data_IF_464219201700
#
_entry.id   IF_464219201700
#
_cell.length_a   1.000
_cell.length_b   1.000
_cell.length_c   1.000
_cell.angle_alpha   90.00
_cell.angle_beta   90.00
_cell.angle_gamma   90.00
#
_symmetry.space_group_name_H-M   'P 1'
#
loop_
_entity.id
_entity.type
_entity.pdbx_description
1 polymer ?
#
# COMPACT_ATOMS: atom_id res chain seq x y z
N UNK A 1 -0.40 -7.35 -0.24
CA UNK A 1 -0.21 -6.43 0.93
C UNK A 1 -1.49 -6.17 1.79
N UNK A 2 -2.46 -5.69 1.25
CA UNK A 2 -3.69 -5.39 2.14
C UNK A 2 -4.24 -6.45 2.70
N UNK A 3 -4.32 -7.76 1.78
CA UNK A 3 -5.11 -8.68 2.10
C UNK A 3 -4.27 -10.02 3.69
N UNK A 4 -3.18 -9.56 3.05
CA UNK A 4 -2.19 -9.85 4.23
C UNK A 4 -2.40 -9.50 5.68
N UNK A 5 -2.55 -7.81 5.48
CA UNK A 5 -2.03 -7.38 6.69
C UNK A 5 -4.04 -7.74 7.50
N UNK A 6 -5.01 -7.59 6.61
CA UNK A 6 -6.25 -7.52 7.06
C UNK A 6 -6.46 -8.87 7.49
N UNK A 7 -6.01 -10.00 7.42
CA UNK A 7 -6.39 -11.75 7.74
C UNK A 7 -5.29 -11.65 8.89
N UNK A 8 -3.64 -10.77 9.29
CA UNK A 8 -2.92 -11.14 10.17
C UNK A 8 -3.30 -10.67 11.21
N UNK A 9 -3.55 -9.21 11.53
CA UNK A 9 -3.73 -8.08 12.36
C UNK A 9 -5.15 -9.46 13.15
N UNK A 10 -6.46 -9.91 12.86
CA UNK A 10 -7.01 -10.07 13.83
C UNK A 10 -6.47 -11.53 14.29
N UNK A 11 -5.30 -12.36 13.42
CA UNK A 11 -5.23 -14.00 14.14
C UNK A 11 -3.80 -13.49 14.80
N UNK A 12 -3.04 -12.53 14.93
CA UNK A 12 -2.29 -12.12 15.75
C UNK A 12 -2.88 -11.63 16.87
N UNK A 13 -4.54 -11.13 16.88
CA UNK A 13 -4.86 -10.81 18.02
C UNK A 13 -5.16 -11.80 18.73
N UNK A 14 -6.28 -13.19 18.19
CA UNK A 14 -6.88 -14.11 18.53
C UNK A 14 -5.91 -14.77 19.72
N UNK A 15 -4.70 -14.98 18.79
CA UNK A 15 -3.10 -16.11 19.32
C UNK A 15 -2.79 -15.27 20.93
N UNK A 16 -2.69 -13.82 20.65
CA UNK A 16 -2.37 -13.52 21.75
C UNK A 16 -2.99 -13.13 22.76
N UNK A 17 -4.56 -13.23 22.55
CA UNK A 17 -5.61 -14.06 23.38
C UNK A 17 -5.39 -14.96 24.19
N UNK A 18 -5.24 -16.48 23.57
CA UNK A 18 -5.65 -17.54 23.85
C UNK A 18 -4.15 -17.81 24.40
N UNK A 19 -3.08 -17.86 23.90
CA UNK A 19 -1.76 -18.05 24.50
C UNK A 19 -0.84 -17.14 25.04
N UNK A 20 -0.05 -16.21 24.02
CA UNK A 20 0.63 -15.77 24.63
C UNK A 20 1.36 -14.64 23.46
N UNK A 21 2.07 -13.68 23.84
CA UNK A 21 2.75 -12.51 22.59
C UNK A 21 3.42 -13.21 22.01
N UNK A 22 4.14 -14.23 22.49
CA UNK A 22 5.74 -15.06 21.95
C UNK A 22 5.18 -15.79 20.65
N UNK A 23 3.83 -16.69 20.97
CA UNK A 23 3.26 -17.55 20.16
C UNK A 23 2.91 -17.28 19.19
N UNK A 24 2.15 -15.83 18.82
CA UNK A 24 2.54 -15.10 17.30
C UNK A 24 3.41 -15.14 16.27
N UNK A 25 4.46 -14.66 17.22
CA UNK A 25 6.10 -14.77 16.50
C UNK A 25 6.37 -16.49 16.00
N UNK A 26 6.25 -17.43 16.71
CA UNK A 26 6.60 -18.85 16.63
C UNK A 26 5.52 -18.89 15.35
N UNK A 27 3.93 -19.02 15.13
CA UNK A 27 3.02 -19.37 14.38
C UNK A 27 3.36 -18.93 13.31
N UNK A 28 3.35 -17.65 12.93
CA UNK A 28 3.71 -16.67 11.95
C UNK A 28 5.07 -16.96 11.15
N UNK A 29 6.19 -17.43 12.22
CA UNK A 29 7.23 -17.98 10.83
C UNK A 29 7.66 -19.24 10.85
N UNK A 30 6.78 -20.14 11.25
CA UNK A 30 6.08 -21.26 10.94
C UNK A 30 5.36 -21.45 9.53
N UNK A 31 4.45 -20.78 9.41
CA UNK A 31 3.26 -20.70 8.39
C UNK A 31 4.51 -20.17 6.86
N UNK A 32 5.25 -18.97 7.73
CA UNK A 32 6.20 -18.06 6.48
C UNK A 32 6.98 -19.49 5.76
N UNK A 33 7.66 -20.49 6.70
CA UNK A 33 8.28 -21.22 6.33
C UNK A 33 7.62 -22.59 5.18
N UNK A 34 6.45 -22.72 6.03
CA UNK A 34 5.67 -23.51 4.83
C UNK A 34 5.20 -22.82 3.47
N UNK A 35 5.32 -21.43 3.36
CA UNK A 35 4.58 -20.95 2.17
C UNK A 35 6.38 -21.10 1.67
N UNK A 36 7.45 -20.68 1.95
CA UNK A 36 8.62 -20.58 1.66
C UNK A 36 8.44 -22.36 0.37
N UNK A 37 8.41 -23.20 1.57
CA UNK A 37 8.65 -24.43 0.53
C UNK A 37 7.78 -24.63 -0.21
N UNK A 38 6.52 -24.13 -0.44
CA UNK A 38 5.60 -24.36 -1.74
C UNK A 38 6.10 -22.93 -2.59
N UNK A 39 6.71 -21.95 -2.36
CA UNK A 39 7.59 -21.14 -3.20
C UNK A 39 8.31 -21.69 -4.19
N UNK A 40 9.04 -22.45 -3.27
CA UNK A 40 10.61 -22.84 -3.75
C UNK A 40 10.28 -24.25 -4.78
N UNK A 41 8.61 -24.75 -4.49
CA UNK A 41 8.52 -25.94 -5.64
C UNK A 41 7.79 -25.16 -7.06
N UNK A 42 6.72 -24.62 -6.31
CA UNK A 42 6.29 -24.22 -7.20
C UNK A 42 6.47 -23.14 -8.62
N UNK A 43 7.36 -22.11 -8.19
CA UNK A 43 7.54 -20.38 -8.50
C UNK A 43 8.66 -20.82 -9.42
N UNK A 44 9.43 -20.25 -10.61
CA UNK A 44 10.20 -20.02 -11.47
C UNK A 44 10.47 -19.15 -12.03
N UNK A 45 11.45 -18.67 -12.51
CA UNK A 45 11.49 -17.35 -12.76
C UNK A 45 11.21 -16.92 -14.22
N UNK A 46 11.30 -17.67 -15.05
CA UNK A 46 11.32 -17.66 -16.44
C UNK A 46 9.80 -18.71 -16.89
N UNK A 47 9.26 -18.46 -18.01
CA UNK A 47 7.73 -19.07 -18.40
C UNK A 47 8.40 -20.77 -19.40
N UNK A 48 9.56 -19.85 -19.84
CA UNK A 48 10.71 -21.50 -20.70
C UNK A 48 10.62 -22.48 -19.33
N UNK A 49 11.37 -22.15 -18.46
CA UNK A 49 11.22 -22.92 -16.80
C UNK A 49 10.76 -23.19 -16.46
N UNK A 50 9.12 -23.22 -16.50
CA UNK A 50 8.46 -23.82 -15.38
C UNK A 50 7.65 -25.28 -16.19
N UNK A 51 8.05 -26.51 -15.90
CA UNK A 51 7.50 -27.50 -16.33
C UNK A 51 6.06 -27.74 -16.84
N UNK A 52 5.34 -27.49 -16.08
CA UNK A 52 3.76 -27.73 -16.42
C UNK A 52 3.55 -26.36 -17.41
N UNK A 53 3.79 -25.76 -17.68
CA UNK A 53 2.98 -24.76 -18.76
C UNK A 53 2.33 -25.35 -19.76
N UNK A 54 1.05 -24.95 -20.10
CA UNK A 54 0.62 -25.34 -22.15
C UNK A 54 1.42 -24.79 -22.67
N UNK A 55 1.51 -25.24 -24.38
CA UNK A 55 2.26 -25.02 -25.28
C UNK A 55 1.36 -23.23 -25.51
N UNK A 56 0.17 -23.45 -25.75
CA UNK A 56 -0.81 -22.15 -26.31
C UNK A 56 -0.60 -21.51 -25.02
N UNK A 57 -0.33 -21.20 -23.89
CA UNK A 57 -0.23 -20.17 -22.78
C UNK A 57 0.95 -20.07 -22.80
N UNK A 58 2.17 -20.39 -23.11
CA UNK A 58 3.43 -19.45 -23.50
C UNK A 58 3.53 -19.10 -24.80
N UNK A 59 3.00 -19.71 -25.61
CA UNK A 59 2.95 -18.31 -26.83
C UNK A 59 2.09 -16.87 -26.57
N UNK A 60 1.00 -17.63 -25.84
CA UNK A 60 0.16 -16.08 -25.66
C UNK A 60 0.90 -15.30 -24.73
N UNK A 61 2.31 -15.58 -23.61
CA UNK A 61 2.55 -14.80 -22.92
C UNK A 61 4.05 -13.92 -23.73
N UNK A 62 3.94 -14.95 -24.37
CA UNK A 62 5.49 -14.22 -25.41
C UNK A 62 5.07 -13.72 -26.71
N UNK A 63 4.11 -13.74 -26.93
CA UNK A 63 3.85 -12.93 -28.08
C UNK A 63 3.19 -11.36 -27.56
N UNK A 64 2.20 -11.76 -25.97
CA UNK A 64 1.87 -10.43 -25.27
C UNK A 64 3.03 -9.05 -25.06
N UNK A 65 3.96 -10.18 -24.63
CA UNK A 65 5.49 -9.73 -23.97
C UNK A 65 5.91 -8.99 -25.38
N UNK A 66 6.07 -9.43 -26.23
CA UNK A 66 6.63 -9.06 -27.70
C UNK A 66 7.88 -8.38 -27.38
N UNK A 67 8.43 -6.85 -28.27
CA UNK A 67 9.54 -6.49 -28.06
C UNK A 67 9.83 -5.27 -26.64
N UNK A 68 8.38 -5.38 -25.59
CA UNK A 68 7.95 -4.84 -24.90
C UNK A 68 9.46 -4.60 -23.26
N UNK A 69 9.75 -6.00 -23.58
CA UNK A 69 10.65 -7.04 -22.79
C UNK A 69 11.74 -7.15 -23.20
N UNK A 70 13.16 -6.66 -22.90
CA UNK A 70 14.39 -6.91 -23.62
C UNK A 70 14.80 -8.00 -23.35
N UNK A 71 14.91 -8.86 -23.82
CA UNK A 71 15.29 -10.76 -23.86
C UNK A 71 16.61 -11.00 -23.42
N UNK A 72 17.50 -9.38 -23.36
CA UNK A 72 18.68 -9.25 -23.27
C UNK A 72 19.43 -9.02 -21.93
N UNK A 73 19.87 -10.65 -21.38
CA UNK A 73 20.24 -10.24 -19.43
C UNK A 73 21.11 -9.57 -19.12
N UNK A 74 21.79 -8.10 -19.76
CA UNK A 74 22.88 -7.69 -19.99
C UNK A 74 22.15 -5.73 -20.52
N UNK A 75 21.46 -5.30 -19.92
CA UNK A 75 20.90 -4.14 -20.20
C UNK A 75 21.33 -3.23 -19.18
N UNK A 76 22.36 -2.32 -18.65
CA UNK A 76 22.73 -1.68 -18.35
C UNK A 76 21.82 -0.65 -18.05
N UNK A 77 21.73 -0.63 -15.93
CA UNK A 77 20.38 0.54 -16.21
C UNK A 77 20.94 1.96 -16.18
N UNK A 78 20.05 2.79 -17.02
CA UNK A 78 20.83 4.16 -17.38
C UNK A 78 20.35 5.35 -16.36
N UNK A 79 20.89 5.48 -15.28
CA UNK A 79 20.48 5.94 -14.11
C UNK A 79 20.68 7.51 -14.27
N UNK A 80 21.40 8.52 -15.28
CA UNK A 80 21.53 9.47 -15.35
C UNK A 80 20.22 10.08 -16.27
N UNK A 81 19.49 9.20 -17.10
CA UNK A 81 18.25 8.96 -17.93
C UNK A 81 17.51 8.64 -17.16
N UNK A 82 17.62 7.83 -15.76
CA UNK A 82 16.24 7.75 -14.61
C UNK A 82 15.87 8.61 -13.68
N UNK A 83 17.28 9.07 -13.26
CA UNK A 83 17.16 10.38 -12.77
C UNK A 83 17.38 11.85 -13.37
N UNK A 84 16.76 12.26 -14.38
CA UNK A 84 16.57 13.46 -14.68
C UNK A 84 15.17 13.73 -15.45
N UNK A 85 14.53 12.02 -15.59
CA UNK A 85 13.36 12.25 -16.35
C UNK A 85 12.32 12.87 -15.15
N UNK A 86 11.85 13.60 -15.87
CA UNK A 86 10.87 14.64 -15.02
C UNK A 86 9.37 13.88 -14.54
N UNK A 87 9.02 12.53 -15.46
CA UNK A 87 7.98 11.84 -15.35
C UNK A 87 7.73 11.02 -14.00
N UNK A 88 9.37 10.49 -14.14
CA UNK A 88 9.66 9.97 -12.55
C UNK A 88 9.33 10.76 -11.46
N UNK A 89 10.67 11.68 -11.28
CA UNK A 89 9.90 12.64 -10.07
C UNK A 89 8.79 12.84 -9.85
N UNK A 90 7.76 12.95 -11.26
CA UNK A 90 6.53 13.58 -10.56
C UNK A 90 5.94 12.27 -9.96
N UNK A 91 6.09 11.62 -10.34
CA UNK A 91 5.53 9.79 -9.81
C UNK A 91 5.67 9.76 -8.63
N UNK A 92 7.32 9.62 -8.02
CA UNK A 92 7.60 9.47 -7.31
C UNK A 92 6.98 10.47 -5.38
N UNK A 93 7.07 11.93 -6.05
CA UNK A 93 6.59 13.12 -5.34
C UNK A 93 5.31 12.55 -5.26
N UNK A 94 3.88 12.32 -5.80
CA UNK A 94 2.68 11.48 -5.93
C UNK A 94 2.54 10.35 -4.87
N UNK A 95 3.37 9.57 -5.30
CA UNK A 95 3.40 8.49 -4.66
C UNK A 95 3.73 8.62 -2.54
N UNK A 96 5.05 9.75 -2.98
CA UNK A 96 5.30 10.05 -1.26
C UNK A 96 4.15 10.68 -0.71
N UNK A 97 3.69 11.60 -1.41
CA UNK A 97 2.34 12.07 -0.59
C UNK A 97 1.19 11.01 -0.18
N UNK A 98 1.07 10.41 -1.32
CA UNK A 98 -0.18 9.05 -0.80
C UNK A 98 0.84 8.10 0.52
N UNK A 99 1.82 7.91 0.45
CA UNK A 99 2.42 7.13 1.19
C UNK A 99 2.52 7.88 2.56
N UNK A 100 2.61 9.37 2.72
CA UNK A 100 2.43 10.14 4.24
C UNK A 100 1.25 9.85 4.79
N UNK A 101 0.40 9.97 3.92
CA UNK A 101 -1.45 10.09 4.05
C UNK A 101 -1.61 8.65 4.87
N UNK A 102 -0.97 7.69 3.76
CA UNK A 102 -1.71 6.21 4.17
C UNK A 102 -0.73 6.03 5.64
N UNK A 103 0.19 6.31 5.88
CA UNK A 103 1.07 6.13 7.04
C UNK A 103 0.91 7.31 8.54
N UNK A 104 0.06 8.31 8.07
CA UNK A 104 -0.25 8.86 9.23
C UNK A 104 -1.68 8.05 9.70
N UNK A 105 -2.37 7.81 8.61
CA UNK A 105 -3.87 6.93 9.13
C UNK A 105 -3.58 5.93 9.86
N UNK A 106 -2.31 5.37 8.97
CA UNK A 106 -2.27 4.56 10.13
C UNK A 106 -1.46 3.53 11.16
N UNK A 107 -0.50 5.21 11.47
CA UNK A 107 -0.05 5.43 13.04
C UNK A 107 -0.90 5.77 14.04
N UNK A 108 -1.87 6.69 13.25
CA UNK A 108 -3.06 7.09 14.53
C UNK A 108 -4.10 6.29 14.68
N UNK A 109 -4.35 5.26 13.74
CA UNK A 109 -5.68 4.44 14.07
C UNK A 109 -5.52 3.65 15.27
N UNK A 110 -4.72 2.90 15.98
CA UNK A 110 -4.07 2.24 17.01
C UNK A 110 -4.58 3.30 18.20
N UNK A 111 -3.62 4.11 18.49
CA UNK A 111 -3.87 5.24 19.56
C UNK A 111 -5.35 5.71 19.86
N UNK A 112 -5.78 5.89 18.78
CA UNK A 112 -7.07 6.41 18.39
C UNK A 112 -8.66 5.38 19.13
N UNK A 113 -8.25 4.56 18.37
CA UNK A 113 -8.82 3.52 19.21
C UNK A 113 -8.89 3.23 20.94
N UNK A 114 -7.48 2.98 20.47
CA UNK A 114 -7.30 2.59 22.31
C UNK A 114 -7.45 3.75 23.30
N UNK A 115 -7.61 4.74 23.15
CA UNK A 115 -7.64 6.32 23.90
C UNK A 115 -9.38 7.06 23.97
N UNK A 116 -10.18 6.23 23.03
CA UNK A 116 -11.41 6.48 22.99
C UNK A 116 -12.50 5.45 24.00
N UNK A 117 -12.08 4.48 23.34
CA UNK A 117 -12.68 3.36 23.46
C UNK A 117 -12.31 2.54 24.95
N UNK A 118 -11.00 2.45 24.82
CA UNK A 118 -10.41 0.93 26.22
C UNK A 118 -10.72 -0.26 26.10
N UNK A 119 -10.69 -0.33 24.35
CA UNK A 119 -11.60 -1.95 24.24
C UNK A 119 -10.39 -2.98 24.55
N UNK A 120 -11.05 -4.20 24.46
CA UNK A 120 -10.31 -5.26 24.72
C UNK A 120 -9.43 -5.57 23.39
N UNK A 121 -8.42 -6.39 23.76
CA UNK A 121 -7.44 -6.37 22.53
C UNK A 121 -7.66 -7.15 21.02
N UNK A 122 -8.69 -8.21 21.36
CA UNK A 122 -9.63 -8.70 20.20
C UNK A 122 -10.39 -7.33 19.36
N UNK A 123 -11.17 -6.81 20.24
CA UNK A 123 -11.84 -5.80 19.23
C UNK A 123 -10.85 -4.86 18.58
N UNK A 124 -9.54 -4.53 19.50
CA UNK A 124 -8.77 -3.36 18.69
C UNK A 124 -8.09 -4.35 17.70
N UNK A 125 -7.82 -5.84 17.36
CA UNK A 125 -7.56 -6.14 16.31
C UNK A 125 -8.22 -6.05 15.57
N UNK A 126 -9.59 -6.70 15.41
CA UNK A 126 -10.03 -6.72 14.43
C UNK A 126 -10.44 -5.32 13.81
N UNK A 127 -10.76 -4.13 14.43
CA UNK A 127 -11.18 -2.82 14.65
C UNK A 127 -10.05 -2.22 13.44
N UNK A 128 -8.76 -2.85 13.88
CA UNK A 128 -7.16 -2.31 12.79
C UNK A 128 -7.19 -3.41 11.51
N UNK A 129 -7.85 -4.33 11.36
CA UNK A 129 -7.92 -4.86 10.22
C UNK A 129 -8.71 -4.20 9.25
N UNK A 130 -10.20 -3.53 9.89
CA UNK A 130 -11.39 -3.48 8.91
C UNK A 130 -10.44 -2.20 7.65
N UNK A 131 -9.79 -1.02 8.10
CA UNK A 131 -9.29 0.30 7.09
C UNK A 131 -8.67 -0.90 6.54
N UNK A 132 -7.80 -1.64 6.28
CA UNK A 132 -7.41 -2.73 5.33
C UNK A 132 -7.98 -3.26 4.46
N UNK A 133 -8.97 -3.88 4.65
CA UNK A 133 -10.45 -4.51 4.36
C UNK A 133 -11.00 -3.97 3.39
N UNK A 134 -11.04 -2.45 3.70
CA UNK A 134 -11.97 -1.78 3.12
C UNK A 134 -11.21 -0.47 1.89
N UNK A 135 -9.80 -0.98 1.84
CA UNK A 135 -8.88 -0.76 1.00
C UNK A 135 -8.77 -1.92 -0.08
N UNK A 136 -8.99 -2.99 0.42
CA UNK A 136 -8.43 -4.20 -0.35
C UNK A 136 -10.01 -3.74 -1.25
N UNK A 137 -11.06 -4.31 -0.77
CA UNK A 137 -12.37 -3.48 -1.53
C UNK A 137 -12.43 -2.74 -2.44
N UNK A 138 -12.01 -1.39 -1.82
CA UNK A 138 -11.58 -0.30 -2.74
C UNK A 138 -10.63 -0.59 -4.03
N UNK A 139 -9.48 -1.21 -3.63
CA UNK A 139 -8.75 -1.49 -4.41
C UNK A 139 -9.15 -2.21 -6.30
N UNK A 140 -9.95 -3.34 -5.44
CA UNK A 140 -10.49 -4.04 -6.50
C UNK A 140 -11.78 -3.59 -7.41
N UNK A 141 -12.58 -2.45 -6.64
CA UNK A 141 -13.73 -1.92 -7.15
C UNK A 141 -12.82 -0.90 -8.45
N UNK A 142 -12.18 -0.34 -7.85
CA UNK A 142 -11.36 0.45 -8.37
C UNK A 142 -10.46 0.23 -10.08
N UNK A 143 -9.52 -0.67 -9.50
CA UNK A 143 -8.88 -1.81 -10.49
C UNK A 143 -10.00 -1.84 -11.83
N UNK A 144 -10.76 -2.10 -11.62
CA UNK A 144 -12.33 -2.90 -12.22
C UNK A 144 -12.49 -1.76 -13.07
N UNK A 145 -12.92 -0.55 -12.48
CA UNK A 145 -13.10 0.49 -12.85
C UNK A 145 -12.31 1.15 -14.09
N UNK A 146 -10.82 0.98 -13.31
CA UNK A 146 -9.87 1.48 -14.69
C UNK A 146 -9.85 0.30 -15.33
N UNK A 147 -10.15 -0.31 -15.52
CA UNK A 147 -10.08 -1.71 -16.66
C UNK A 147 -11.35 -1.45 -17.59
N UNK A 148 -12.24 -1.24 -17.45
CA UNK A 148 -13.57 -0.50 -17.73
C UNK A 148 -13.26 0.83 -18.80
N UNK A 149 -12.50 2.14 -17.81
CA UNK A 149 -12.30 2.70 -18.79
C UNK A 149 -11.42 2.99 -20.10
N UNK A 150 -10.64 1.67 -19.63
CA UNK A 150 -9.50 1.74 -20.64
C UNK A 150 -9.84 0.62 -22.19
N UNK A 151 -11.12 -0.57 -21.84
CA UNK A 151 -11.01 -1.08 -22.81
C UNK A 151 -12.25 -0.13 -23.37
N UNK A 152 -13.38 0.41 -22.72
CA UNK A 152 -13.97 1.16 -23.62
C UNK A 152 -13.51 2.55 -24.26
N UNK A 153 -12.40 2.41 -24.07
CA UNK A 153 -11.94 3.92 -24.79
C UNK A 153 -12.41 5.52 -24.25
N UNK A 154 -13.23 4.91 -23.35
CA UNK A 154 -13.37 6.30 -22.66
C UNK A 154 -12.45 7.58 -21.79
N UNK A 155 -11.32 6.66 -21.64
CA UNK A 155 -10.18 7.75 -21.26
C UNK A 155 -8.66 6.90 -21.65
N UNK A 156 -8.11 7.43 -21.98
CA UNK A 156 -6.30 7.30 -22.29
C UNK A 156 -5.64 6.83 -20.98
N UNK A 157 -4.50 5.61 -20.97
CA UNK A 157 -3.80 5.45 -19.71
C UNK A 157 -3.22 6.14 -19.29
N UNK A 158 -3.13 7.18 -20.08
CA UNK A 158 -2.53 9.04 -18.90
C UNK A 158 -3.40 9.33 -18.21
N UNK A 159 -4.78 9.19 -18.33
CA UNK A 159 -5.82 9.90 -17.90
C UNK A 159 -6.39 9.00 -16.93
N UNK A 160 -6.30 7.76 -17.34
CA UNK A 160 -6.46 6.75 -16.42
C UNK A 160 -5.89 7.13 -15.25
N UNK A 161 -4.33 6.94 -15.12
CA UNK A 161 -3.21 6.89 -14.39
C UNK A 161 -3.22 8.24 -13.48
N UNK A 162 -3.32 9.05 -14.38
CA UNK A 162 -3.92 10.74 -13.45
C UNK A 162 -4.91 10.62 -12.55
N UNK A 163 -6.49 10.01 -12.56
CA UNK A 163 -7.26 9.73 -11.84
C UNK A 163 -7.40 9.01 -10.78
N UNK A 164 -6.37 8.32 -10.73
CA UNK A 164 -6.18 6.78 -9.97
C UNK A 164 -5.25 7.89 -9.09
N UNK A 165 -4.39 8.82 -9.68
CA UNK A 165 -3.40 9.39 -8.60
C UNK A 165 -4.28 10.60 -8.30
N UNK A 166 -5.13 11.28 -8.51
CA UNK A 166 -5.80 12.42 -7.93
C UNK A 166 -6.53 12.17 -7.06
N UNK A 167 -7.16 10.90 -7.08
CA UNK A 167 -8.43 10.04 -6.62
C UNK A 167 -7.43 9.77 -4.87
N UNK A 168 -6.08 8.90 -4.87
CA UNK A 168 -5.24 8.77 -4.36
C UNK A 168 -5.04 9.43 -3.05
N UNK A 169 -4.41 10.68 -3.97
CA UNK A 169 -3.70 11.87 -3.07
C UNK A 169 -4.86 13.30 -2.70
N UNK A 170 -5.28 13.47 -3.50
CA UNK A 170 -6.49 14.60 -3.69
C UNK A 170 -7.78 13.89 -2.49
N UNK A 171 -8.11 12.72 -2.56
CA UNK A 171 -9.10 12.22 -1.70
C UNK A 171 -8.62 11.80 -0.48
N UNK A 172 -7.29 11.69 0.11
CA UNK A 172 -6.41 11.47 1.02
C UNK A 172 -6.52 13.17 1.55
N UNK A 173 -6.17 13.79 0.91
CA UNK A 173 -6.18 15.44 1.36
C UNK A 173 -7.73 15.56 2.13
N UNK A 174 -8.50 15.37 0.89
CA UNK A 174 -9.98 15.45 1.66
C UNK A 174 -10.19 15.46 2.70
N UNK A 175 -9.98 13.69 2.90
CA UNK A 175 -10.41 13.15 4.13
C UNK A 175 -9.74 13.66 5.70
N UNK A 176 -8.58 13.92 5.11
CA UNK A 176 -7.25 14.45 5.78
C UNK A 176 -7.99 15.39 6.76
N UNK A 177 -8.22 16.78 5.61
CA UNK A 177 -9.08 17.76 6.28
C UNK A 177 -10.60 17.43 6.70
N UNK A 178 -10.66 16.76 6.40
CA UNK A 178 -12.42 16.12 7.07
C UNK A 178 -11.70 15.74 8.65
N UNK A 179 -10.68 15.12 8.77
CA UNK A 179 -10.34 14.09 10.02
C UNK A 179 -9.98 15.75 10.90
N UNK A 180 -9.66 16.57 10.64
CA UNK A 180 -8.75 17.80 11.09
C UNK A 180 -10.26 18.62 11.34
N UNK A 181 -11.45 18.90 11.02
CA UNK A 181 -12.34 19.51 11.25
C UNK A 181 -13.25 18.31 12.09
N UNK A 182 -13.15 17.50 12.14
CA UNK A 182 -14.05 16.22 13.69
C UNK A 182 -14.04 16.65 15.22
N UNK A 183 -13.31 17.73 15.22
CA UNK A 183 -13.53 18.37 16.29
C UNK A 183 -13.56 17.18 17.38
N UNK A 184 -14.40 17.06 18.82
CA UNK A 184 -14.42 16.27 19.62
C UNK A 184 -15.17 14.73 19.30
N UNK A 185 -15.93 14.76 17.86
CA UNK A 185 -16.65 13.70 17.59
C UNK A 185 -15.99 12.52 17.24
N UNK A 186 -15.58 11.32 17.94
CA UNK A 186 -14.89 10.40 17.95
C UNK A 186 -15.13 9.54 16.77
N UNK A 187 -16.38 8.86 16.72
CA UNK A 187 -17.25 8.22 15.64
C UNK A 187 -16.61 9.15 14.08
N UNK A 188 -16.84 9.94 13.57
CA UNK A 188 -16.78 11.02 12.94
C UNK A 188 -15.18 10.84 12.34
N UNK A 189 -14.32 11.04 13.35
CA UNK A 189 -12.83 11.07 12.97
C UNK A 189 -12.14 9.78 12.64
N UNK A 190 -12.73 8.29 13.09
CA UNK A 190 -12.62 7.03 12.75
C UNK A 190 -13.15 6.61 11.19
N UNK A 191 -14.49 7.42 11.24
CA UNK A 191 -15.05 7.35 9.46
C UNK A 191 -14.04 7.92 8.68
N UNK A 192 -13.37 8.96 8.84
CA UNK A 192 -12.35 9.44 7.85
C UNK A 192 -11.03 8.72 7.76
N UNK A 193 -10.60 8.44 9.08
CA UNK A 193 -9.63 7.58 8.71
C UNK A 193 -9.41 6.57 7.91
N UNK A 194 -10.65 5.64 8.53
CA UNK A 194 -11.62 4.39 7.17
C UNK A 194 -10.98 4.56 6.10
N UNK A 195 -12.18 5.71 5.63
CA UNK A 195 -12.30 6.14 4.35
C UNK A 195 -11.12 6.83 3.57
N UNK A 196 -10.45 7.48 4.14
CA UNK A 196 -8.38 8.06 4.00
C UNK A 196 -7.87 6.72 3.45
N UNK A 197 -7.92 5.40 4.18
CA UNK A 197 -6.92 4.21 3.96
C UNK A 197 -7.51 3.55 3.09
N UNK A 198 -8.95 3.60 2.64
CA UNK A 198 -9.52 2.90 1.95
C UNK A 198 -9.56 3.67 0.63
N UNK A 199 -9.69 4.75 0.19
CA UNK A 199 -9.11 5.19 -1.09
C UNK A 199 -7.44 5.61 -1.26
N UNK A 200 -6.74 5.26 -0.64
CA UNK A 200 -5.78 4.81 -0.70
C UNK A 200 -5.60 3.54 -2.05
N UNK A 201 -6.91 3.02 -1.66
CA UNK A 201 -6.53 1.48 -2.36
C UNK A 201 -6.64 1.59 -4.08
N UNK A 202 -6.71 3.02 -4.59
CA UNK A 202 -6.40 3.29 -6.25
C UNK A 202 -5.39 3.54 -6.22
N UNK A 203 -4.24 3.68 -5.37
CA UNK A 203 -2.86 2.91 -6.06
C UNK A 203 -2.50 2.28 -7.14
N UNK A 204 -2.64 1.04 -6.47
CA UNK A 204 -2.95 0.30 -7.40
C UNK A 204 -3.17 0.27 -8.91
N UNK A 205 -4.35 1.11 -9.28
CA UNK A 205 -4.13 1.45 -10.71
C UNK A 205 -3.71 2.84 -10.78
N UNK A 206 -3.00 3.53 -10.09
CA UNK A 206 -2.13 4.47 -10.09
C UNK A 206 -0.93 4.54 -10.02
N UNK A 207 -0.06 5.11 -8.92
CA UNK A 207 1.42 4.99 -9.11
C UNK A 207 2.02 3.75 -8.96
N UNK A 208 1.42 2.82 -8.78
CA UNK A 208 2.38 1.14 -8.99
C UNK A 208 2.48 0.85 -10.40
N UNK A 209 1.03 0.99 -11.28
CA UNK A 209 1.33 0.48 -12.17
C UNK A 209 1.88 1.64 -13.76
N UNK A 210 1.97 3.01 -12.75
CA UNK A 210 2.97 3.93 -13.97
C UNK A 210 4.36 3.56 -14.17
N UNK A 211 5.05 3.03 -12.95
CA UNK A 211 6.39 2.60 -13.17
C UNK A 211 6.35 1.47 -13.86
N UNK A 212 5.73 0.79 -14.18
CA UNK A 212 5.65 -0.56 -14.88
C UNK A 212 5.29 0.76 -16.29
N UNK A 213 4.40 1.08 -16.64
CA UNK A 213 4.15 1.99 -17.93
C UNK A 213 4.73 2.88 -18.29
N UNK A 214 5.98 3.64 -17.42
CA UNK A 214 7.06 3.97 -17.84
C UNK A 214 8.56 3.69 -18.57
N UNK A 215 9.21 2.48 -17.75
CA UNK A 215 9.54 1.15 -18.68
C UNK A 215 9.51 0.08 -17.72
N UNK A 216 8.95 -0.76 -18.63
CA UNK A 216 8.58 -2.67 -17.89
C UNK A 216 10.10 -2.96 -17.62
N UNK A 217 11.21 -2.50 -17.89
CA UNK A 217 12.22 -3.74 -18.08
C UNK A 217 12.91 -3.08 -16.83
N UNK A 218 13.07 -1.48 -16.13
CA UNK A 218 13.04 -1.04 -14.84
C UNK A 218 12.41 -1.30 -14.17
N UNK A 219 11.29 -1.42 -14.40
CA UNK A 219 9.71 -1.36 -12.97
C UNK A 219 10.39 -1.42 -11.62
N UNK A 220 10.94 -2.83 -11.52
CA UNK A 220 11.74 -2.82 -10.52
C UNK A 220 12.76 -2.37 -9.60
N UNK A 221 13.31 -1.89 -10.60
CA UNK A 221 14.46 -0.66 -10.06
C UNK A 221 13.88 0.64 -9.86
N UNK A 222 12.88 1.27 -10.36
CA UNK A 222 11.99 2.28 -10.58
C UNK A 222 11.41 2.30 -8.67
N UNK A 223 10.29 1.28 -8.89
CA UNK A 223 10.39 1.15 -7.68
C UNK A 223 10.77 0.99 -6.35
N UNK A 224 12.33 0.32 -6.34
CA UNK A 224 12.86 0.04 -5.31
C UNK A 224 13.67 1.79 -5.10
N UNK A 225 14.04 2.31 -5.93
CA UNK A 225 14.50 3.80 -5.89
C UNK A 225 13.29 4.70 -5.44
N UNK A 226 12.02 4.36 -5.75
CA UNK A 226 10.89 5.08 -5.13
C UNK A 226 10.71 4.98 -3.45
N UNK A 227 10.95 3.52 -3.53
CA UNK A 227 10.59 2.83 -1.95
C UNK A 227 11.64 3.65 -1.01
N UNK A 228 13.28 3.71 -1.53
CA UNK A 228 14.00 4.37 -1.02
C UNK A 228 13.55 5.69 -0.36
N UNK A 229 13.06 6.68 -1.28
CA UNK A 229 12.44 7.65 -1.05
C UNK A 229 11.23 7.87 -0.08
N UNK A 230 10.32 7.15 -0.31
CA UNK A 230 9.32 7.51 0.21
C UNK A 230 9.59 6.51 1.89
N UNK A 231 10.43 5.83 1.94
CA UNK A 231 10.67 5.59 3.45
C UNK A 231 11.06 6.46 3.97
N UNK A 232 11.79 7.66 3.71
CA UNK A 232 11.50 8.66 4.31
C UNK A 232 10.79 9.42 4.70
N UNK A 233 9.28 9.31 4.03
CA UNK A 233 8.36 9.96 4.74
C UNK A 233 7.83 8.88 6.12
N UNK A 234 8.06 8.04 6.24
CA UNK A 234 7.89 7.00 7.30
C UNK A 234 8.80 7.97 8.26
N UNK A 235 9.71 8.13 8.28
CA UNK A 235 10.53 8.51 9.64
C UNK A 235 9.98 9.59 10.31
N UNK A 236 9.95 10.53 8.77
CA UNK A 236 9.63 12.39 8.90
C UNK A 236 8.68 11.76 9.77
N UNK A 237 7.20 11.69 9.48
CA UNK A 237 6.01 11.53 10.08
C UNK A 237 5.81 11.49 11.20
N UNK A 238 5.92 10.56 11.47
CA UNK A 238 6.50 10.43 13.39
C UNK A 238 6.74 10.88 13.73
N UNK A 239 7.78 11.58 13.43
CA UNK A 239 8.92 12.86 14.28
C UNK A 239 7.96 14.26 14.31
N UNK A 240 7.83 14.45 13.22
CA UNK A 240 6.79 15.76 12.96
C UNK A 240 5.63 15.88 14.33
N UNK A 241 4.71 14.46 13.63
CA UNK A 241 3.52 14.23 14.71
C UNK A 241 3.90 14.31 16.41
N UNK A 242 5.30 14.01 16.41
CA UNK A 242 5.77 13.56 17.81
C UNK A 242 5.69 15.23 18.67
N UNK A 243 6.56 16.12 17.76
CA UNK A 243 7.28 17.48 17.89
C UNK A 243 5.53 18.30 17.95
N UNK A 244 4.92 18.08 17.54
CA UNK A 244 3.44 18.75 17.32
C UNK A 244 2.56 18.53 18.31
N UNK A 245 2.89 17.34 18.88
CA UNK A 245 1.67 17.07 20.28
C UNK A 245 2.48 16.91 20.93
N UNK A 246 3.71 16.90 21.31
CA UNK A 246 4.52 16.60 22.86
C UNK A 246 4.43 18.38 23.81
N UNK A 247 3.88 19.22 23.13
CA UNK A 247 3.98 20.66 23.86
C UNK A 247 1.95 20.64 23.87
N UNK A 248 1.22 19.40 23.80
CA UNK A 248 0.17 19.17 24.72
C UNK A 248 0.08 18.14 25.64
N UNK A 249 0.83 17.18 26.05
CA UNK A 249 1.12 16.48 26.56
C UNK A 249 1.42 17.16 27.91
N UNK A 250 1.96 18.09 27.77
CA UNK A 250 2.75 19.35 28.76
C UNK A 250 1.17 19.81 29.57
N UNK A 251 0.87 20.34 28.96
CA UNK A 251 -0.08 20.99 29.57
C UNK A 251 -1.62 19.93 30.16
N UNK A 252 -1.58 18.80 29.68
CA UNK A 252 -2.67 18.38 30.67
C UNK A 252 -2.33 17.57 31.78
N UNK A 253 -1.10 17.80 32.03
CA UNK A 253 0.05 16.98 32.77
C UNK A 253 -0.12 18.14 33.85
N UNK A 254 -0.33 19.07 33.58
CA UNK A 254 -1.00 20.49 34.66
C UNK A 254 -1.69 21.12 34.91
N UNK A 255 -2.82 20.30 34.37
CA UNK A 255 -4.26 20.76 34.49
C UNK A 255 -5.19 19.30 34.99
N UNK A 256 -4.29 18.35 35.74
CA UNK A 256 -4.62 17.06 36.74
C UNK A 256 -3.56 17.79 38.00
#
# INVERSE_FOLDING_TARGET
SSVGAAVTYPLCAFIIDWINWRAAFYITSIIGIIWYCFWFFLVYDTPKEHPRIHENEFNHIVESLGDTVSTSQNVKVPWKELLLSGPVWITIIAHWGGVWGFLTFMTQAPSYFNFVHGWNINATGLLSGLPHVLRMIFSYIYSIFSDWLLRTQRMSHKNVRKLANFVTTGGGALFTLGLSFSGCQPILAIIFMMAGTAINGAVSAGTLAVFVDLSPNFASVLLGFCGLVTTGAGFISPLIVGILTNHRVINVKSAN
#
